data_IF_855876413735
#
_entry.id   IF_855876413735
#
_cell.length_a   1.000
_cell.length_b   1.000
_cell.length_c   1.000
_cell.angle_alpha   90.00
_cell.angle_beta   90.00
_cell.angle_gamma   90.00
#
_symmetry.space_group_name_H-M   'P 1'
#
loop_
_entity.id
_entity.type
_entity.pdbx_description
1 polymer ?
#
# COMPACT_ATOMS: atom_id res chain seq x y z
N UNK A 1 -13.27 43.30 2.36
CA UNK A 1 -12.57 42.63 2.64
C UNK A 1 -12.72 40.85 3.07
N UNK A 2 -14.35 40.71 2.65
CA UNK A 2 -14.79 39.10 2.62
C UNK A 2 -14.00 37.91 2.00
N UNK A 3 -13.24 38.25 0.93
CA UNK A 3 -12.09 37.26 0.37
C UNK A 3 -11.14 36.67 0.81
N UNK A 4 -10.26 37.57 2.17
CA UNK A 4 -9.70 37.40 2.43
C UNK A 4 -9.61 35.88 3.66
N UNK A 5 -10.21 36.24 4.05
CA UNK A 5 -11.24 35.40 5.25
C UNK A 5 -11.16 33.51 4.77
N UNK A 6 -12.33 33.60 3.55
CA UNK A 6 -12.68 32.52 2.95
C UNK A 6 -11.93 31.92 2.43
N UNK A 7 -10.56 32.31 1.78
CA UNK A 7 -9.46 32.02 1.58
C UNK A 7 -8.40 31.78 2.75
N UNK A 8 -8.16 32.27 3.47
CA UNK A 8 -7.77 31.27 4.85
C UNK A 8 -8.41 30.58 5.47
N UNK A 9 -9.42 30.14 5.36
CA UNK A 9 -10.13 29.30 6.03
C UNK A 9 -10.38 27.66 4.97
N UNK A 10 -9.90 28.12 3.61
CA UNK A 10 -9.94 26.89 2.57
C UNK A 10 -8.54 26.76 2.84
N UNK A 11 -7.57 27.42 3.18
CA UNK A 11 -5.85 27.08 3.12
C UNK A 11 -5.75 26.26 4.49
N UNK A 12 -6.45 27.18 5.24
CA UNK A 12 -6.33 26.24 6.66
C UNK A 12 -7.30 25.02 6.94
N UNK A 13 -7.76 24.81 5.90
CA UNK A 13 -8.51 23.42 5.62
C UNK A 13 -7.59 22.23 4.74
N UNK A 14 -6.84 23.00 3.73
CA UNK A 14 -6.47 22.15 2.69
C UNK A 14 -5.19 21.83 3.60
N UNK A 15 -4.50 22.78 4.44
CA UNK A 15 -3.06 22.64 5.42
C UNK A 15 -3.76 21.55 6.34
N UNK A 16 -5.00 21.14 6.79
CA UNK A 16 -5.33 19.73 7.84
C UNK A 16 -5.43 18.41 7.01
N UNK A 17 -5.58 18.80 5.56
CA UNK A 17 -5.81 17.15 4.91
C UNK A 17 -4.43 16.64 5.06
N UNK A 18 -4.25 15.24 5.56
CA UNK A 18 -3.24 14.79 4.94
C UNK A 18 -3.08 13.86 3.51
N UNK A 19 -3.04 14.83 2.72
CA UNK A 19 -2.73 14.34 1.44
C UNK A 19 -2.39 13.25 0.76
N UNK A 20 -1.16 13.32 1.31
CA UNK A 20 0.07 12.20 0.85
C UNK A 20 -0.68 11.20 1.13
N UNK A 21 -1.18 10.76 2.27
CA UNK A 21 -1.55 9.59 3.16
C UNK A 21 -3.25 9.09 2.07
N UNK A 22 -4.06 9.98 1.63
CA UNK A 22 -5.15 9.86 1.10
C UNK A 22 -4.84 9.56 0.06
N UNK A 23 -4.13 10.63 -0.65
CA UNK A 23 -3.82 9.59 -2.36
C UNK A 23 -3.43 8.61 -2.23
N UNK A 24 -2.51 7.83 -1.17
CA UNK A 24 -1.89 6.55 -1.15
C UNK A 24 -2.97 5.73 -0.63
N UNK A 25 -3.92 5.83 -0.02
CA UNK A 25 -5.50 5.13 0.16
C UNK A 25 -5.85 5.38 -1.08
N UNK A 26 -6.09 6.24 -1.82
CA UNK A 26 -6.64 6.09 -3.54
C UNK A 26 -6.39 5.37 -3.90
N UNK A 27 -4.84 5.43 -4.46
CA UNK A 27 -3.95 4.64 -5.11
C UNK A 27 -4.14 3.31 -4.91
N UNK A 28 -4.34 2.54 -3.51
CA UNK A 28 -4.28 1.51 -2.90
C UNK A 28 -5.83 0.83 -3.16
N UNK A 29 -6.91 1.79 -2.94
CA UNK A 29 -8.53 1.36 -3.23
C UNK A 29 -7.98 0.88 -4.82
N UNK A 30 -8.17 1.49 -5.60
CA UNK A 30 -7.87 1.54 -7.28
C UNK A 30 -7.23 0.36 -7.80
N UNK A 31 -6.03 -0.02 -6.98
CA UNK A 31 -5.03 -1.14 -6.96
C UNK A 31 -5.96 -2.08 -7.13
N UNK A 32 -6.25 -2.52 -5.30
CA UNK A 32 -6.89 -3.72 -5.05
C UNK A 32 -8.36 -3.94 -5.30
N UNK A 33 -8.86 -2.80 -5.95
CA UNK A 33 -10.14 -3.01 -6.63
C UNK A 33 -9.83 -3.54 -8.52
N UNK A 34 -8.52 -2.94 -9.12
CA UNK A 34 -8.25 -3.77 -10.41
C UNK A 34 -7.93 -5.08 -9.63
N UNK A 35 -7.54 -5.66 -8.70
CA UNK A 35 -6.68 -6.62 -8.78
C UNK A 35 -7.48 -7.41 -8.49
N UNK A 36 -8.78 -7.50 -7.78
CA UNK A 36 -10.13 -8.30 -7.13
C UNK A 36 -10.50 -9.10 -8.53
N UNK A 37 -10.36 -7.56 -9.17
CA UNK A 37 -11.60 -7.93 -10.09
C UNK A 37 -11.21 -8.55 -11.30
N UNK A 38 -9.90 -8.18 -11.74
CA UNK A 38 -8.83 -9.41 -12.84
C UNK A 38 -8.74 -10.13 -12.59
N UNK A 39 -7.77 -10.54 -11.03
CA UNK A 39 -7.72 -12.08 -10.33
C UNK A 39 -9.03 -13.52 -11.14
N UNK A 40 -10.41 -12.34 -10.17
CA UNK A 40 -11.07 -13.62 -10.05
C UNK A 40 -11.34 -13.86 -11.37
N UNK A 41 -11.80 -12.44 -12.76
CA UNK A 41 -12.26 -13.01 -13.97
C UNK A 41 -10.83 -13.87 -14.58
N UNK A 42 -9.52 -13.71 -14.60
CA UNK A 42 -8.73 -14.38 -14.84
C UNK A 42 -8.67 -15.97 -14.48
N UNK A 43 -8.77 -15.92 -13.26
CA UNK A 43 -8.83 -17.39 -12.50
C UNK A 43 -10.08 -18.19 -13.26
N UNK A 44 -11.39 -17.47 -13.21
CA UNK A 44 -12.44 -18.36 -13.87
C UNK A 44 -11.81 -18.73 -15.36
N UNK A 45 -11.48 -17.99 -15.98
CA UNK A 45 -11.46 -18.11 -17.38
C UNK A 45 -10.07 -19.23 -17.67
N UNK A 46 -8.87 -18.91 -16.92
CA UNK A 46 -7.89 -20.06 -16.48
C UNK A 46 -8.73 -21.28 -16.37
N UNK A 47 -9.53 -21.40 -15.34
CA UNK A 47 -10.35 -22.91 -15.32
C UNK A 47 -10.75 -23.56 -15.90
N UNK A 48 -11.51 -22.78 -16.81
CA UNK A 48 -12.14 -22.68 -17.97
C UNK A 48 -11.20 -23.83 -18.69
N UNK A 49 -10.39 -22.73 -19.45
CA UNK A 49 -9.26 -22.93 -20.47
C UNK A 49 -8.35 -24.34 -20.06
N UNK A 50 -7.98 -24.67 -18.78
CA UNK A 50 -6.99 -25.63 -18.46
C UNK A 50 -8.20 -27.17 -18.03
N UNK A 51 -9.55 -26.78 -17.68
CA UNK A 51 -10.28 -27.95 -17.58
C UNK A 51 -9.77 -28.62 -16.11
N UNK A 52 -9.64 -27.87 -15.30
CA UNK A 52 -8.74 -28.31 -14.00
C UNK A 52 -9.44 -28.00 -12.67
N UNK A 53 -10.04 -28.59 -11.73
CA UNK A 53 -10.98 -28.03 -10.84
C UNK A 53 -10.38 -27.92 -9.64
N UNK A 54 -9.71 -28.47 -8.53
CA UNK A 54 -9.53 -28.43 -7.62
C UNK A 54 -8.70 -27.13 -6.30
N UNK A 55 -7.52 -26.78 -6.80
CA UNK A 55 -6.81 -26.13 -6.21
C UNK A 55 -7.47 -24.68 -6.65
N UNK A 56 -8.14 -24.60 -7.93
CA UNK A 56 -8.45 -23.09 -7.87
C UNK A 56 -9.67 -22.70 -7.65
N UNK A 57 -10.54 -22.77 -7.00
CA UNK A 57 -11.68 -22.87 -6.03
C UNK A 57 -10.94 -21.95 -5.24
N UNK A 58 -9.88 -22.49 -4.00
CA UNK A 58 -9.52 -21.33 -3.19
C UNK A 58 -8.49 -20.10 -3.50
N UNK A 59 -8.91 -19.93 -4.54
CA UNK A 59 -8.12 -18.56 -5.29
C UNK A 59 -8.95 -17.34 -5.21
N UNK A 60 -10.24 -17.94 -5.36
CA UNK A 60 -11.29 -16.52 -5.37
C UNK A 60 -11.19 -16.17 -3.76
N UNK A 61 -11.65 -17.04 -2.99
CA UNK A 61 -11.97 -16.80 -1.96
C UNK A 61 -10.68 -16.29 -0.80
N UNK A 62 -9.23 -16.29 -1.49
CA UNK A 62 -8.22 -15.91 -0.61
C UNK A 62 -7.91 -14.38 -1.39
N UNK A 63 -8.63 -14.38 -2.62
CA UNK A 63 -8.14 -12.84 -3.26
C UNK A 63 -8.92 -11.87 -2.25
N UNK A 64 -10.67 -12.61 -2.49
CA UNK A 64 -11.31 -11.51 -1.73
C UNK A 64 -11.10 -11.43 -0.12
N UNK A 65 -10.41 -12.00 0.69
CA UNK A 65 -10.41 -12.07 2.02
C UNK A 65 -8.68 -10.88 1.92
N UNK A 66 -7.92 -11.20 1.09
CA UNK A 66 -6.74 -10.13 1.00
C UNK A 66 -7.44 -9.10 0.38
N UNK A 67 -8.33 -8.48 -0.44
CA UNK A 67 -9.23 -7.65 -0.46
C UNK A 67 -9.55 -6.51 0.81
N UNK A 68 -10.39 -7.59 1.97
CA UNK A 68 -10.96 -7.36 2.96
C UNK A 68 -9.54 -6.72 3.75
N UNK A 69 -9.14 -7.28 3.85
CA UNK A 69 -7.68 -7.19 5.00
C UNK A 69 -7.24 -6.14 4.44
N UNK A 70 -6.51 -5.97 3.11
CA UNK A 70 -6.35 -4.72 2.90
C UNK A 70 -6.71 -3.16 2.91
N UNK A 71 -7.69 -3.79 2.77
CA UNK A 71 -8.75 -2.28 2.38
C UNK A 71 -9.03 -2.12 4.43
N UNK A 72 -8.97 -2.94 5.52
CA UNK A 72 -9.24 -2.52 6.78
C UNK A 72 -7.59 -2.05 7.15
N UNK A 73 -6.90 -2.83 6.50
CA UNK A 73 -5.63 -2.12 7.26
C UNK A 73 -5.05 -0.42 6.64
N UNK A 74 -5.20 -0.55 4.83
CA UNK A 74 -4.87 0.75 4.52
C UNK A 74 -6.10 1.88 4.72
N UNK A 75 -6.87 1.18 5.18
CA UNK A 75 -8.16 2.62 5.60
C UNK A 75 -7.73 2.80 7.58
N UNK A 76 -6.85 2.09 8.51
CA UNK A 76 -5.84 2.00 9.73
C UNK A 76 -5.29 2.87 9.21
N UNK A 77 -4.18 2.67 8.29
CA UNK A 77 -3.21 3.36 8.20
C UNK A 77 -3.17 4.74 7.87
N UNK A 78 -4.45 5.32 7.13
CA UNK A 78 -5.10 6.57 6.77
C UNK A 78 -5.04 7.09 7.90
N UNK A 79 -6.02 6.47 8.93
CA UNK A 79 -6.49 7.27 10.11
C UNK A 79 -5.65 8.01 10.86
N UNK A 80 -4.32 6.80 11.04
CA UNK A 80 -3.25 7.05 11.95
C UNK A 80 -2.42 8.24 11.44
N UNK A 81 -1.76 8.09 10.20
CA UNK A 81 -1.54 9.22 9.20
C UNK A 81 -2.73 10.73 9.64
N UNK A 82 -3.65 10.41 9.43
CA UNK A 82 -4.30 11.88 9.25
C UNK A 82 -4.45 12.09 10.98
N UNK A 83 -3.97 11.71 11.90
CA UNK A 83 -4.23 12.13 13.11
C UNK A 83 -2.94 12.97 13.89
N UNK A 84 -1.39 11.79 12.74
CA UNK A 84 -0.65 12.64 13.31
C UNK A 84 -0.05 13.66 12.35
N UNK A 85 -0.80 14.06 11.59
CA UNK A 85 -0.24 14.93 10.83
C UNK A 85 -0.10 16.48 11.16
N UNK A 86 0.66 17.73 11.26
CA UNK A 86 1.09 18.37 11.96
C UNK A 86 -0.04 19.11 12.65
N UNK A 87 -1.22 19.59 11.87
CA UNK A 87 -2.28 20.47 12.41
C UNK A 87 -2.55 19.44 13.41
N UNK A 88 -3.36 18.21 12.97
CA UNK A 88 -4.15 17.59 14.49
C UNK A 88 -3.59 17.10 14.96
N UNK A 89 -1.74 16.49 15.09
CA UNK A 89 -1.48 15.90 16.14
C UNK A 89 -0.93 17.01 16.92
N UNK A 90 -1.12 18.66 17.19
CA UNK A 90 -0.88 19.44 17.87
C UNK A 90 -2.07 19.16 18.81
N UNK A 91 -3.31 18.53 18.77
CA UNK A 91 -4.46 18.89 19.34
C UNK A 91 -4.44 17.96 20.09
N UNK A 92 -4.03 16.54 18.82
CA UNK A 92 -4.48 15.19 19.68
C UNK A 92 -3.53 14.43 20.40
N UNK A 93 -1.93 14.68 20.11
CA UNK A 93 -1.00 14.82 20.92
C UNK A 93 -0.04 15.48 21.42
N UNK A 94 -1.00 16.24 22.39
CA UNK A 94 -0.45 17.72 22.86
C UNK A 94 0.22 17.51 24.30
N UNK A 95 0.03 16.27 24.99
CA UNK A 95 0.77 15.99 25.92
C UNK A 95 2.09 14.88 26.03
N UNK A 96 3.18 14.70 26.75
CA UNK A 96 4.26 13.92 26.63
C UNK A 96 3.91 12.65 26.22
N UNK A 97 3.06 12.24 26.78
CA UNK A 97 2.23 10.67 27.43
C UNK A 97 1.71 10.77 25.85
N UNK A 98 0.65 11.52 25.33
CA UNK A 98 0.16 11.37 24.47
C UNK A 98 1.04 11.39 22.64
N UNK A 99 2.21 12.08 22.86
CA UNK A 99 2.86 12.14 21.85
C UNK A 99 4.21 10.42 21.74
N UNK A 100 4.52 10.24 23.13
CA UNK A 100 5.05 8.78 22.80
C UNK A 100 3.83 7.78 22.55
N UNK A 101 2.52 8.08 22.84
CA UNK A 101 1.34 6.95 22.02
C UNK A 101 1.60 7.09 20.75
N UNK A 102 1.64 8.54 20.44
CA UNK A 102 1.64 8.24 18.92
C UNK A 102 2.64 7.78 17.91
N UNK A 103 3.61 8.44 18.44
CA UNK A 103 5.43 7.77 18.21
C UNK A 103 5.31 6.46 18.22
N UNK A 104 4.71 5.34 19.01
CA UNK A 104 4.23 3.97 19.07
C UNK A 104 3.04 3.46 18.17
N UNK A 105 2.39 3.69 17.71
CA UNK A 105 1.26 4.02 16.73
C UNK A 105 2.01 4.20 15.44
N UNK A 106 2.93 5.19 15.03
CA UNK A 106 3.33 5.57 13.71
C UNK A 106 4.60 4.34 13.66
N UNK A 107 5.33 4.14 14.32
CA UNK A 107 6.43 2.93 14.70
C UNK A 107 5.53 1.33 13.81
N UNK A 108 4.42 1.22 14.80
CA UNK A 108 3.43 0.13 14.63
C UNK A 108 2.97 -0.15 12.79
N UNK A 109 2.25 0.82 12.46
CA UNK A 109 2.13 1.17 11.27
C UNK A 109 3.04 1.13 10.09
N UNK A 110 4.41 1.97 10.74
CA UNK A 110 5.61 1.37 9.41
C UNK A 110 5.85 0.07 9.44
N UNK A 111 5.88 -0.59 10.26
CA UNK A 111 6.07 -2.03 10.54
C UNK A 111 5.39 -2.54 9.88
N UNK A 112 3.60 -2.69 9.86
CA UNK A 112 2.67 -2.92 8.92
C UNK A 112 3.01 -2.60 7.59
N UNK A 113 3.11 -1.47 7.09
CA UNK A 113 3.08 -0.95 6.01
C UNK A 113 4.84 -1.44 5.20
N UNK A 114 5.66 -1.64 5.79
CA UNK A 114 6.78 -2.55 4.81
C UNK A 114 5.94 -4.00 5.15
N UNK A 115 6.06 -4.54 5.62
CA UNK A 115 5.64 -5.85 5.90
C UNK A 115 4.74 -6.13 4.46
N UNK A 116 3.58 -5.28 4.61
CA UNK A 116 2.59 -5.29 3.32
C UNK A 116 3.35 -4.88 2.05
N UNK A 117 4.24 -3.79 2.13
CA UNK A 117 5.31 -3.54 0.68
C UNK A 117 5.90 -5.15 0.57
N UNK A 118 6.29 -5.74 0.93
CA UNK A 118 7.31 -6.81 0.72
C UNK A 118 5.80 -8.10 -0.01
N UNK A 119 5.44 -7.90 1.07
CA UNK A 119 4.43 -9.19 0.50
C UNK A 119 3.71 -9.03 -0.78
N UNK A 120 3.46 -7.30 -1.25
CA UNK A 120 2.79 -7.37 -2.31
C UNK A 120 4.17 -7.37 -3.44
N UNK A 121 5.53 -7.22 -3.40
CA UNK A 121 6.06 -7.18 -3.91
C UNK A 121 6.63 -8.66 -4.67
N UNK A 122 6.24 -9.43 -3.67
CA UNK A 122 6.43 -10.86 -4.07
C UNK A 122 5.05 -11.86 -4.64
N UNK A 123 3.83 -10.99 -4.46
CA UNK A 123 3.07 -11.13 -5.04
C UNK A 123 2.78 -10.64 -6.62
N UNK A 124 3.65 -9.87 -7.00
CA UNK A 124 4.01 -9.37 -8.23
C UNK A 124 5.20 -10.44 -8.83
N UNK A 125 5.87 -10.60 -7.50
CA UNK A 125 7.07 -11.31 -9.05
C UNK A 125 5.78 -13.27 -8.73
N UNK A 126 5.31 -13.15 -7.77
CA UNK A 126 4.85 -14.81 -8.02
C UNK A 126 3.22 -14.40 -9.58
N UNK A 127 3.04 -13.31 -10.04
CA UNK A 127 2.32 -12.86 -11.39
C UNK A 127 3.13 -13.20 -12.43
N UNK A 128 4.21 -12.44 -12.60
CA UNK A 128 5.28 -13.01 -13.49
C UNK A 128 4.97 -14.39 -14.31
N UNK A 129 5.17 -15.28 -13.46
CA UNK A 129 4.97 -16.75 -13.60
C UNK A 129 3.29 -17.32 -14.90
N UNK A 130 2.41 -16.99 -14.04
CA UNK A 130 1.53 -16.96 -15.46
C UNK A 130 1.49 -16.24 -16.48
N UNK A 131 1.79 -15.18 -16.05
CA UNK A 131 2.30 -13.95 -17.66
C UNK A 131 3.18 -14.36 -18.56
N UNK A 132 3.93 -14.94 -17.99
CA UNK A 132 5.38 -15.65 -19.37
C UNK A 132 4.58 -16.79 -19.69
N UNK A 133 3.86 -17.81 -18.93
CA UNK A 133 3.58 -18.77 -19.94
C UNK A 133 2.67 -18.48 -20.61
N UNK A 134 1.82 -17.21 -20.18
CA UNK A 134 0.83 -16.97 -21.85
C UNK A 134 1.61 -15.93 -22.87
N UNK A 135 2.44 -15.38 -22.54
CA UNK A 135 3.16 -14.78 -23.60
C UNK A 135 4.11 -15.92 -24.30
N UNK A 136 4.62 -17.49 -23.49
CA UNK A 136 4.93 -18.21 -24.36
C UNK A 136 4.21 -18.76 -25.14
N UNK A 137 2.93 -18.97 -24.77
CA UNK A 137 1.74 -19.35 -25.63
C UNK A 137 1.45 -18.54 -26.99
N UNK A 138 1.44 -17.06 -26.36
CA UNK A 138 1.65 -16.38 -27.56
C UNK A 138 2.94 -16.46 -28.70
N UNK A 139 4.20 -16.65 -28.38
CA UNK A 139 4.99 -16.64 -29.20
C UNK A 139 4.96 -18.26 -29.80
N UNK A 140 4.86 -19.34 -29.14
CA UNK A 140 4.16 -20.57 -29.64
C UNK A 140 3.37 -20.60 -31.24
N UNK A 141 2.32 -19.93 -30.88
CA UNK A 141 0.93 -19.85 -31.67
C UNK A 141 1.23 -19.02 -33.02
N UNK A 142 1.68 -17.83 -32.59
CA UNK A 142 1.80 -16.46 -33.71
C UNK A 142 2.95 -16.24 -34.38
N UNK A 143 4.16 -17.29 -33.61
CA UNK A 143 5.60 -16.75 -34.29
C UNK A 143 6.14 -17.98 -34.89
N UNK A 144 6.14 -19.66 -34.54
CA UNK A 144 6.30 -20.40 -34.37
C UNK A 144 5.23 -21.32 -35.32
N UNK A 145 4.03 -21.27 -35.31
CA UNK A 145 3.08 -21.67 -35.64
C UNK A 145 3.25 -23.19 -35.33
N UNK A 146 3.09 -23.66 -34.30
CA UNK A 146 3.31 -25.09 -33.94
C UNK A 146 2.07 -25.78 -34.22
N UNK A 147 1.75 -27.22 -34.62
CA UNK A 147 0.10 -27.64 -34.79
C UNK A 147 -0.13 -27.89 -33.55
N UNK A 148 0.63 -28.53 -32.47
CA UNK A 148 0.00 -29.02 -30.96
C UNK A 148 0.85 -28.56 -29.64
N UNK A 149 0.50 -28.61 -28.63
CA UNK A 149 1.29 -28.05 -27.40
C UNK A 149 1.00 -29.54 -26.62
N UNK A 150 1.63 -29.89 -26.02
CA UNK A 150 2.18 -31.02 -24.95
C UNK A 150 1.96 -30.29 -23.22
N UNK A 151 0.72 -29.93 -23.01
CA UNK A 151 0.32 -29.71 -21.38
C UNK A 151 1.30 -30.01 -20.55
N UNK A 152 1.76 -31.63 -20.47
CA UNK A 152 2.86 -32.12 -19.93
C UNK A 152 3.95 -31.54 -19.47
N UNK A 153 4.62 -30.76 -20.56
CA UNK A 153 5.61 -30.28 -19.99
C UNK A 153 5.43 -28.88 -19.47
N UNK A 154 4.66 -28.59 -18.93
CA UNK A 154 4.28 -27.28 -18.02
C UNK A 154 3.40 -27.54 -16.73
N UNK A 155 3.99 -28.62 -16.45
CA UNK A 155 3.02 -29.35 -15.28
C UNK A 155 1.77 -29.83 -15.16
N UNK A 156 1.02 -30.52 -16.26
CA UNK A 156 -0.04 -30.81 -16.44
C UNK A 156 -0.01 -32.47 -17.00
N UNK A 157 0.23 -33.27 -16.15
CA UNK A 157 1.11 -34.70 -16.65
C UNK A 157 -0.13 -35.63 -17.38
N UNK A 158 -1.33 -35.19 -16.76
CA UNK A 158 -2.71 -35.93 -17.22
C UNK A 158 -3.64 -35.24 -18.31
N UNK A 159 -3.10 -33.86 -18.89
CA UNK A 159 -3.79 -33.45 -20.01
C UNK A 159 -3.13 -34.59 -21.29
N UNK A 160 -4.10 -34.33 -22.32
CA UNK A 160 -3.56 -34.41 -23.85
C UNK A 160 -3.25 -33.56 -24.25
N UNK A 161 -1.99 -33.79 -25.48
CA UNK A 161 -1.75 -32.60 -26.22
C UNK A 161 -3.02 -32.16 -27.18
N UNK A 162 -2.82 -30.49 -26.91
CA UNK A 162 -4.05 -29.78 -27.89
C UNK A 162 -3.57 -29.44 -29.06
N UNK A 163 -4.47 -29.84 -29.80
CA UNK A 163 -3.67 -29.84 -31.75
C UNK A 163 -4.94 -29.22 -32.32
N UNK A 164 -4.86 -28.54 -33.51
CA UNK A 164 -5.57 -28.11 -34.41
C UNK A 164 -6.78 -27.12 -34.26
N UNK A 165 -7.77 -27.12 -34.13
CA UNK A 165 -8.88 -26.43 -33.57
C UNK A 165 -8.85 -26.27 -32.62
N UNK A 166 -8.68 -27.08 -31.46
CA UNK A 166 -8.44 -26.87 -30.06
C UNK A 166 -7.42 -26.02 -29.37
N UNK A 167 -6.69 -26.08 -30.41
CA UNK A 167 -5.54 -25.29 -30.12
C UNK A 167 -5.64 -24.08 -30.75
N UNK A 168 -6.38 -23.27 -31.84
CA UNK A 168 -7.03 -21.86 -31.71
C UNK A 168 -7.61 -21.60 -31.04
N UNK A 169 -8.93 -22.53 -30.02
CA UNK A 169 -9.65 -22.09 -28.79
C UNK A 169 -8.82 -22.09 -27.88
N UNK A 170 -7.52 -22.60 -27.37
CA UNK A 170 -6.96 -22.98 -26.02
C UNK A 170 -5.81 -20.93 -26.22
N UNK A 171 -5.43 -20.55 -27.62
CA UNK A 171 -5.07 -19.55 -27.82
C UNK A 171 -5.49 -18.52 -27.62
N UNK A 172 -7.26 -18.46 -28.29
CA UNK A 172 -8.16 -17.19 -27.98
C UNK A 172 -8.31 -16.97 -26.55
N UNK A 173 -8.50 -18.45 -25.77
CA UNK A 173 -8.95 -18.01 -24.03
C UNK A 173 -7.56 -17.85 -23.41
N UNK A 174 -6.73 -18.15 -23.58
CA UNK A 174 -4.83 -17.39 -23.72
C UNK A 174 -4.87 -15.92 -23.83
N UNK A 175 -4.88 -15.67 -24.81
CA UNK A 175 -5.14 -14.00 -25.13
C UNK A 175 -6.03 -13.42 -24.27
N UNK A 176 -6.88 -13.58 -23.84
CA UNK A 176 -8.04 -12.93 -22.72
C UNK A 176 -7.30 -13.14 -21.40
N UNK A 177 -7.00 -14.21 -21.12
CA UNK A 177 -6.30 -14.75 -20.20
C UNK A 177 -5.04 -13.60 -19.62
N UNK A 178 -4.31 -13.14 -20.97
CA UNK A 178 -3.24 -12.29 -20.44
C UNK A 178 -3.64 -11.26 -20.45
N UNK A 179 -4.69 -10.26 -20.89
CA UNK A 179 -4.97 -9.40 -20.43
C UNK A 179 -5.37 -9.03 -19.07
N UNK A 180 -6.40 -10.54 -18.66
CA UNK A 180 -6.69 -9.92 -17.16
C UNK A 180 -5.72 -10.28 -16.16
N UNK A 181 -4.11 -11.03 -16.42
CA UNK A 181 -3.21 -11.44 -15.86
C UNK A 181 -2.05 -10.19 -15.79
N UNK A 182 -2.39 -9.36 -17.16
CA UNK A 182 -1.73 -8.02 -17.29
C UNK A 182 -2.65 -7.10 -16.32
N UNK A 183 -3.73 -7.20 -16.47
CA UNK A 183 -4.40 -5.96 -15.31
C UNK A 183 -3.88 -5.93 -14.03
N UNK A 184 -4.23 -7.70 -13.68
CA UNK A 184 -3.59 -7.92 -12.46
C UNK A 184 -2.33 -7.35 -11.55
N UNK A 185 -1.20 -7.80 -12.48
CA UNK A 185 -0.23 -7.66 -11.80
C UNK A 185 0.09 -5.91 -12.50
N UNK A 186 -0.67 -5.08 -13.07
CA UNK A 186 -0.74 -3.50 -13.64
C UNK A 186 -1.20 -3.27 -11.17
N UNK A 187 -2.17 -3.98 -11.25
CA UNK A 187 -3.03 -3.57 -10.07
C UNK A 187 -2.06 -3.84 -8.77
N UNK A 188 -1.87 -4.77 -8.61
CA UNK A 188 -0.97 -5.62 -7.76
C UNK A 188 0.63 -4.47 -7.46
N UNK A 189 1.29 -3.74 -8.79
CA UNK A 189 1.97 -2.10 -8.62
C UNK A 189 1.64 -1.40 -8.06
N UNK A 190 0.28 -1.10 -8.23
CA UNK A 190 -0.22 0.22 -7.82
C UNK A 190 -0.47 -0.14 -6.23
N UNK A 191 -1.02 -1.24 -6.08
CA UNK A 191 -1.31 -1.25 -4.77
C UNK A 191 0.47 -1.34 -3.56
N UNK A 192 1.46 -2.28 -4.40
CA UNK A 192 3.34 -2.27 -3.63
C UNK A 192 3.67 -0.49 -3.80
N UNK A 193 3.14 0.43 -4.88
CA UNK A 193 3.07 1.96 -4.94
C UNK A 193 2.54 2.32 -4.00
N UNK A 194 1.32 2.48 -3.49
CA UNK A 194 0.38 2.56 -2.43
C UNK A 194 1.48 2.36 -1.14
N UNK A 195 1.78 1.65 -0.80
CA UNK A 195 2.57 1.48 0.43
C UNK A 195 3.66 2.17 0.50
N UNK A 196 4.64 2.29 -0.30
CA UNK A 196 5.21 3.76 -0.34
C UNK A 196 5.07 4.87 0.00
N UNK A 197 3.92 5.07 -0.71
CA UNK A 197 3.49 6.38 -0.42
C UNK A 197 2.92 6.33 1.15
N UNK A 198 2.35 5.48 2.03
CA UNK A 198 2.05 5.04 3.45
C UNK A 198 3.13 5.65 4.35
N UNK A 199 4.71 4.66 3.86
CA UNK A 199 5.74 4.58 4.76
C UNK A 199 6.48 6.29 4.36
N UNK A 200 6.32 7.01 3.63
CA UNK A 200 7.25 8.41 3.14
C UNK A 200 6.12 9.12 4.36
N UNK A 201 4.46 9.48 4.16
CA UNK A 201 3.86 10.15 4.91
C UNK A 201 3.71 9.44 6.32
N UNK A 202 3.98 8.36 6.87
CA UNK A 202 4.10 8.44 8.10
C UNK A 202 5.45 8.16 8.59
N UNK A 203 6.19 8.21 7.76
CA UNK A 203 7.93 8.43 8.33
C UNK A 203 7.88 10.05 8.33
N UNK A 204 6.99 11.17 7.59
CA UNK A 204 7.64 12.30 8.09
C UNK A 204 6.48 12.38 8.99
N UNK A 205 5.50 12.25 9.32
CA UNK A 205 4.62 12.01 10.94
C UNK A 205 5.19 12.09 12.04
N UNK A 206 5.97 10.47 11.89
CA UNK A 206 6.97 10.01 13.03
C UNK A 206 8.10 10.94 13.27
N UNK A 207 8.62 11.36 12.16
CA UNK A 207 9.72 12.67 12.64
C UNK A 207 9.18 13.81 13.10
N UNK A 208 8.28 14.42 12.44
CA UNK A 208 7.79 15.75 13.34
C UNK A 208 7.00 15.52 14.62
N UNK A 209 6.71 14.43 15.13
CA UNK A 209 5.95 14.25 16.64
C UNK A 209 7.59 14.01 17.26
N UNK A 210 8.60 13.55 16.24
CA UNK A 210 9.75 13.39 17.33
C UNK A 210 10.56 14.89 17.72
N UNK A 211 10.60 15.39 16.82
CA UNK A 211 11.04 16.72 16.57
C UNK A 211 9.98 17.95 17.84
N UNK A 212 9.00 18.03 17.84
CA UNK A 212 7.70 18.45 18.97
C UNK A 212 8.35 17.94 19.88
N UNK A 213 8.75 16.81 20.32
CA UNK A 213 9.57 16.65 21.92
C UNK A 213 10.79 17.28 22.63
N UNK A 214 11.79 16.95 21.20
CA UNK A 214 12.91 18.04 21.52
C UNK A 214 13.05 19.10 21.71
N UNK A 215 11.86 19.89 21.02
CA UNK A 215 12.36 21.46 21.16
C UNK A 215 11.52 21.33 22.46
N UNK A 216 10.03 21.00 23.19
CA UNK A 216 9.53 21.15 24.19
C UNK A 216 10.52 20.66 25.48
N UNK A 217 10.90 19.80 25.30
CA UNK A 217 12.43 19.63 26.24
C UNK A 217 13.54 20.55 26.46
N UNK A 218 13.77 21.05 25.62
CA UNK A 218 14.78 22.40 24.86
C UNK A 218 14.43 23.36 26.07
N UNK A 219 13.04 23.77 25.59
CA UNK A 219 12.22 24.88 25.98
C UNK A 219 12.20 24.88 27.36
N UNK A 220 11.97 23.69 28.18
CA UNK A 220 11.54 23.18 29.88
C UNK A 220 13.20 23.52 30.20
N UNK A 221 14.30 22.74 29.57
CA UNK A 221 16.23 23.03 29.97
C UNK A 221 16.22 24.24 30.14
N UNK A 222 16.13 25.17 28.93
CA UNK A 222 16.38 27.09 29.01
C UNK A 222 15.42 27.36 30.17
N UNK A 223 14.66 27.56 30.23
CA UNK A 223 13.59 28.09 31.58
C UNK A 223 14.30 27.68 32.85
N UNK A 224 14.75 26.60 32.45
CA UNK A 224 15.09 25.79 34.41
C UNK A 224 16.24 26.46 34.49
N UNK A 225 17.28 26.61 33.34
CA UNK A 225 18.46 27.47 33.71
C UNK A 225 18.47 29.04 33.74
N UNK A 226 17.89 29.42 33.20
CA UNK A 226 17.26 30.61 33.46
C UNK A 226 16.80 31.17 34.77
N UNK A 227 15.79 30.20 35.18
CA UNK A 227 15.29 30.42 36.73
C UNK A 227 16.40 29.99 37.52
N UNK A 228 17.44 29.37 37.63
CA UNK A 228 18.62 29.53 38.46
C UNK A 228 19.62 30.60 38.51
N UNK A 229 20.07 30.75 37.25
CA UNK A 229 20.49 31.91 36.65
C UNK A 229 19.87 33.37 37.91
N UNK A 230 18.74 33.30 37.87
CA UNK A 230 17.89 35.19 38.24
C UNK A 230 17.62 34.43 39.90
N UNK A 231 17.71 33.44 40.04
CA UNK A 231 17.57 32.98 41.42
C UNK A 231 19.26 32.92 42.21
N UNK A 232 20.28 33.01 41.24
CA UNK A 232 21.32 32.75 42.23
C UNK A 232 21.85 34.59 41.73
N UNK A 233 21.28 35.46 41.21
CA UNK A 233 21.38 36.72 40.83
C UNK A 233 20.83 37.54 42.43
N UNK A 234 19.52 37.32 42.76
CA UNK A 234 18.65 37.84 43.66
C UNK A 234 19.48 37.38 44.70
N UNK A 235 19.76 36.17 44.88
CA UNK A 235 20.70 35.70 46.51
C UNK A 235 22.21 36.34 46.36
N UNK A 236 22.77 37.12 45.54
CA UNK A 236 23.87 37.81 45.18
C UNK A 236 23.50 38.98 45.71
N UNK A 237 22.82 39.89 45.07
CA UNK A 237 22.18 41.51 45.27
C UNK A 237 21.71 41.24 46.79
N UNK A 238 21.14 40.44 47.67
CA UNK A 238 20.68 40.43 49.59
C UNK A 238 22.03 39.81 50.24
N UNK A 239 23.13 40.33 49.41
CA UNK A 239 24.42 39.62 50.05
C UNK A 239 25.53 40.87 50.12
N UNK A 240 25.17 42.10 49.34
CA UNK A 240 25.50 43.69 49.43
C UNK A 240 24.74 44.73 50.19
#
# INVERSE_FOLDING_TARGET
MEGSEQDRGCLACMASVPCASLIAWIIMLVGIGGFTASMIIGVRRLREMLADPDWMYMMEDVTIGICVSVVVVGTFLLVVASLSSGKNSRHVFSTTKKNAFGRSLNIVCLIFAYTFHVVWLLICCALTLPLFLLILLRILYEEYAVECINLQNYGFPNKEPICDDRLYLFWTQGKENLICFGATFVSAVLVAISMVHFLIAIGANYKHLKETVFATYNAYNHNDVDDVRVSRNSLLETKM
#
